data_IF_917160479655
#
_entry.id   IF_917160479655
#
_cell.length_a   1.000
_cell.length_b   1.000
_cell.length_c   1.000
_cell.angle_alpha   90.00
_cell.angle_beta   90.00
_cell.angle_gamma   90.00
#
_symmetry.space_group_name_H-M   'P 1'
#
loop_
_entity.id
_entity.type
_entity.pdbx_description
1 polymer ?
#
# COMPACT_ATOMS: atom_id res chain seq x y z
N UNK A 1 -18.04 -7.47 5.53
CA UNK A 1 -18.49 -5.82 4.78
C UNK A 1 -17.10 -5.38 5.10
N UNK A 2 -17.62 -5.03 3.63
CA UNK A 2 -16.31 -4.14 2.62
C UNK A 2 -16.11 -2.75 2.77
N UNK A 3 -14.80 -1.71 2.39
CA UNK A 3 -15.43 -0.14 2.43
C UNK A 3 -14.69 -0.32 0.68
N UNK A 4 -15.22 0.74 0.59
CA UNK A 4 -14.92 1.36 -0.73
C UNK A 4 -14.21 2.93 0.00
N UNK A 5 -12.73 3.05 -0.48
CA UNK A 5 -12.70 4.35 -0.80
C UNK A 5 -11.98 5.21 -2.38
N UNK A 6 -12.56 6.27 -2.25
CA UNK A 6 -12.10 7.11 -3.76
C UNK A 6 -11.72 8.31 -3.11
N UNK A 7 -10.35 8.28 -3.35
CA UNK A 7 -9.52 9.63 -3.46
C UNK A 7 -9.11 10.52 -4.69
N UNK A 8 -9.73 11.45 -4.20
CA UNK A 8 -9.84 11.97 -5.99
C UNK A 8 -8.37 13.40 -6.03
N UNK A 9 -7.83 13.72 -6.69
CA UNK A 9 -6.60 14.65 -7.13
C UNK A 9 -7.91 16.01 -6.36
N UNK A 10 -7.14 17.24 -5.28
CA UNK A 10 -7.89 17.78 -5.11
C UNK A 10 -9.70 18.25 -5.19
N UNK A 11 -9.68 17.18 -4.80
CA UNK A 11 -11.68 17.09 -4.31
C UNK A 11 -11.79 16.06 -2.86
N UNK A 12 -11.09 15.85 -2.16
CA UNK A 12 -11.37 14.78 -1.21
C UNK A 12 -11.95 13.26 -1.68
N UNK A 13 -11.77 12.99 0.08
CA UNK A 13 -12.10 11.86 -0.30
C UNK A 13 -13.58 10.78 -0.03
N UNK A 14 -13.93 10.15 -0.82
CA UNK A 14 -15.07 9.90 -0.67
C UNK A 14 -15.22 8.34 -0.16
N UNK A 15 -16.33 7.81 0.73
CA UNK A 15 -16.59 6.29 1.43
C UNK A 15 -17.16 5.52 1.45
N UNK A 16 -18.03 4.68 0.64
CA UNK A 16 -18.90 3.89 1.14
C UNK A 16 -18.60 2.61 1.69
N UNK A 17 -19.85 2.22 2.48
CA UNK A 17 -19.96 0.23 2.53
C UNK A 17 -20.94 -0.14 1.64
N UNK A 18 -20.28 -1.36 1.85
CA UNK A 18 -21.06 -2.43 1.07
C UNK A 18 -21.04 -3.76 1.76
N UNK A 19 -22.05 -4.77 1.59
CA UNK A 19 -21.96 -6.09 2.27
C UNK A 19 -20.70 -7.13 1.70
N UNK A 20 -20.47 -6.95 0.12
CA UNK A 20 -19.63 -7.51 0.12
C UNK A 20 -18.72 -6.78 -1.35
N UNK A 21 -17.16 -7.37 -1.37
CA UNK A 21 -17.15 -6.88 -2.65
C UNK A 21 -17.27 -6.45 -4.25
N UNK A 22 -18.28 -7.21 -4.38
CA UNK A 22 -18.77 -7.35 -5.91
C UNK A 22 -19.39 -5.74 -5.87
N UNK A 23 -20.40 -5.57 -4.87
CA UNK A 23 -21.11 -4.73 -4.29
C UNK A 23 -20.23 -3.70 -4.75
N UNK A 24 -19.11 -3.64 -3.85
CA UNK A 24 -18.48 -2.25 -3.75
C UNK A 24 -17.49 -1.88 -5.39
N UNK A 25 -17.57 -3.10 -6.02
CA UNK A 25 -16.85 -3.19 -7.02
C UNK A 25 -17.93 -2.66 -8.21
N UNK A 26 -18.91 -3.23 -8.11
CA UNK A 26 -19.98 -2.43 -8.95
C UNK A 26 -20.00 -0.73 -8.46
N UNK A 27 -20.30 -0.57 -7.47
CA UNK A 27 -20.32 1.01 -6.96
C UNK A 27 -19.18 1.72 -7.53
N UNK A 28 -18.11 1.19 -7.60
CA UNK A 28 -16.66 1.81 -7.71
C UNK A 28 -17.27 1.66 -9.56
N UNK A 29 -17.13 0.51 -10.86
CA UNK A 29 -17.63 0.73 -11.94
C UNK A 29 -18.54 1.93 -12.22
N UNK A 30 -19.86 2.00 -11.13
CA UNK A 30 -20.63 3.24 -11.83
C UNK A 30 -20.11 4.56 -11.34
N UNK A 31 -19.19 4.91 -10.83
CA UNK A 31 -18.46 5.97 -10.33
C UNK A 31 -17.28 6.14 -11.70
N UNK A 32 -16.95 5.50 -12.12
CA UNK A 32 -15.99 4.86 -13.08
C UNK A 32 -16.53 5.51 -14.10
N UNK A 33 -17.14 5.22 -14.83
CA UNK A 33 -18.66 5.54 -15.99
C UNK A 33 -19.23 7.04 -15.62
N UNK A 34 -19.38 7.37 -14.81
CA UNK A 34 -19.82 8.55 -14.59
C UNK A 34 -18.81 9.71 -14.42
N UNK A 35 -17.70 9.33 -13.76
CA UNK A 35 -16.21 10.58 -14.18
C UNK A 35 -15.78 10.58 -15.48
N UNK A 36 -15.90 9.80 -16.46
CA UNK A 36 -15.23 8.77 -17.54
C UNK A 36 -14.17 8.89 -17.70
N UNK A 37 -13.90 8.08 -17.26
CA UNK A 37 -12.50 7.31 -16.38
C UNK A 37 -12.48 5.83 -16.84
N UNK A 38 -10.89 5.44 -17.21
CA UNK A 38 -10.81 4.00 -17.19
C UNK A 38 -10.32 3.74 -15.49
N UNK A 39 -10.17 2.56 -15.62
CA UNK A 39 -9.74 1.86 -14.34
C UNK A 39 -8.16 0.98 -14.57
N UNK A 40 -6.99 1.35 -14.28
CA UNK A 40 -5.32 1.27 -14.18
C UNK A 40 -5.62 -0.02 -12.67
N UNK A 41 -4.98 -1.00 -12.48
CA UNK A 41 -4.71 -2.15 -11.43
C UNK A 41 -3.43 -1.58 -10.82
N UNK A 42 -3.44 -0.96 -9.61
CA UNK A 42 -2.06 -0.93 -8.95
C UNK A 42 -1.88 -1.62 -8.18
N UNK A 43 -2.93 -2.41 -7.18
CA UNK A 43 -2.08 -3.34 -6.36
C UNK A 43 -3.63 -4.99 -6.16
N UNK A 44 -3.33 -5.63 -6.14
CA UNK A 44 -4.45 -7.06 -5.97
C UNK A 44 -3.95 -7.83 -4.53
N UNK A 45 -4.69 -7.80 -3.73
CA UNK A 45 -4.60 -8.29 -2.53
C UNK A 45 -5.54 -9.04 -1.99
N UNK A 46 -5.51 -10.53 -0.92
CA UNK A 46 -7.20 -11.00 -0.28
C UNK A 46 -7.79 -9.98 0.47
N UNK A 47 -7.45 -9.06 0.92
CA UNK A 47 -7.63 -8.39 2.13
C UNK A 47 -8.16 -7.04 1.47
N UNK A 48 -7.49 -6.33 0.37
CA UNK A 48 -7.61 -5.31 -0.36
C UNK A 48 -7.20 -5.38 -1.66
N UNK A 49 -7.81 -4.42 -2.47
CA UNK A 49 -7.58 -4.28 -3.83
C UNK A 49 -7.57 -2.19 -3.90
N UNK A 50 -6.55 -2.29 -5.22
CA UNK A 50 -6.52 -0.91 -5.33
C UNK A 50 -6.48 -0.61 -7.11
N UNK A 51 -6.50 0.70 -7.12
CA UNK A 51 -6.93 1.04 -8.86
C UNK A 51 -7.00 2.58 -9.04
N UNK A 52 -6.10 2.75 -10.02
CA UNK A 52 -5.88 4.15 -10.25
C UNK A 52 -7.28 4.63 -11.35
N UNK A 53 -7.77 5.82 -11.41
CA UNK A 53 -8.26 5.88 -12.12
C UNK A 53 -7.78 7.12 -12.92
N UNK A 54 -8.05 6.83 -14.37
CA UNK A 54 -7.37 7.97 -15.46
C UNK A 54 -8.12 8.41 -16.47
N UNK A 55 -8.32 9.69 -16.23
CA UNK A 55 -8.96 10.22 -17.15
C UNK A 55 -8.87 9.93 -18.76
N UNK A 56 -10.05 9.58 -19.38
CA UNK A 56 -10.55 9.31 -20.79
C UNK A 56 -9.80 10.88 -21.37
N UNK A 57 -10.06 11.62 -21.09
CA UNK A 57 -9.57 13.02 -21.61
C UNK A 57 -8.54 13.00 -20.98
N UNK A 58 -7.42 13.00 -21.80
CA UNK A 58 -6.22 13.46 -21.58
C UNK A 58 -5.12 12.78 -20.38
N UNK A 59 -5.14 11.43 -20.33
CA UNK A 59 -4.69 10.70 -19.87
C UNK A 59 -4.02 10.97 -18.26
N UNK A 60 -4.60 11.75 -17.64
CA UNK A 60 -3.93 12.47 -15.96
C UNK A 60 -5.18 11.37 -15.01
N UNK A 61 -4.33 11.28 -13.99
CA UNK A 61 -4.95 10.61 -12.70
C UNK A 61 -6.10 11.31 -11.92
N UNK A 62 -6.70 10.75 -12.00
CA UNK A 62 -8.12 11.32 -11.71
C UNK A 62 -8.73 10.85 -10.22
N UNK A 63 -8.36 9.63 -9.93
CA UNK A 63 -8.56 8.92 -8.40
C UNK A 63 -7.39 8.03 -8.05
N UNK A 64 -7.77 7.53 -7.21
CA UNK A 64 -7.60 5.76 -6.47
C UNK A 64 -8.44 5.77 -5.90
N UNK A 65 -8.76 4.84 -5.64
CA UNK A 65 -10.18 3.58 -5.44
C UNK A 65 -9.78 2.29 -5.06
N UNK A 66 -9.78 2.22 -3.69
CA UNK A 66 -9.24 0.85 -2.94
C UNK A 66 -10.48 0.17 -2.22
N UNK A 67 -10.79 -1.02 -2.74
CA UNK A 67 -11.77 -1.69 -1.50
C UNK A 67 -10.71 -2.53 -0.92
N UNK A 68 -11.14 -2.44 0.68
CA UNK A 68 -10.79 -3.33 1.51
C UNK A 68 -12.12 -3.88 2.30
N UNK A 69 -11.48 -5.03 2.65
CA UNK A 69 -12.37 -5.88 3.74
C UNK A 69 -12.67 -5.37 4.93
N UNK A 70 -13.83 -4.79 5.68
CA UNK A 70 -14.13 -4.16 7.20
C UNK A 70 -14.93 -4.66 7.92
N UNK A 71 -14.31 -4.78 9.23
CA UNK A 71 -15.06 -5.40 10.54
C UNK A 71 -14.45 -6.67 11.14
N UNK A 72 -14.13 -6.80 12.39
CA UNK A 72 -14.18 -5.92 13.24
C UNK A 72 -12.76 -6.09 14.23
N UNK A 73 -11.78 -5.06 14.12
CA UNK A 73 -11.22 -4.52 15.17
C UNK A 73 -10.57 -3.22 14.88
N UNK A 74 -10.48 -2.45 15.65
CA UNK A 74 -10.33 -1.56 16.24
C UNK A 74 -10.43 0.11 15.71
N UNK A 75 -10.70 1.07 15.83
CA UNK A 75 -10.93 2.29 15.73
C UNK A 75 -9.53 2.72 14.99
N UNK A 76 -9.05 3.34 13.78
CA UNK A 76 -8.32 3.43 13.17
C UNK A 76 -8.22 4.98 13.11
N UNK A 77 -8.22 5.97 14.09
CA UNK A 77 -7.63 7.38 14.04
C UNK A 77 -5.85 7.73 13.82
N UNK A 78 -5.31 6.47 13.37
CA UNK A 78 -3.68 6.38 13.74
C UNK A 78 -3.06 6.00 11.97
N UNK A 79 -3.99 5.60 11.20
CA UNK A 79 -3.30 5.68 9.95
C UNK A 79 -3.05 6.34 9.12
N UNK A 80 -3.50 7.34 9.26
CA UNK A 80 -3.69 8.12 7.84
C UNK A 80 -2.23 8.80 8.17
N UNK A 81 -2.10 9.13 9.08
CA UNK A 81 -0.47 9.49 10.16
C UNK A 81 0.27 9.08 9.46
N UNK A 82 0.62 7.47 9.55
CA UNK A 82 1.49 6.57 9.18
C UNK A 82 1.93 6.50 7.90
N UNK A 83 1.09 6.40 6.94
CA UNK A 83 1.06 6.19 5.55
C UNK A 83 1.42 7.43 5.23
N UNK A 84 1.11 8.35 5.72
CA UNK A 84 2.01 9.69 5.26
C UNK A 84 3.30 9.90 5.24
N UNK A 85 3.48 9.06 6.37
CA UNK A 85 5.64 9.02 7.23
C UNK A 85 6.19 7.92 5.48
N UNK A 86 5.27 6.90 5.32
CA UNK A 86 5.78 6.10 4.39
C UNK A 86 5.80 6.45 2.94
N UNK A 87 4.81 7.58 2.57
CA UNK A 87 5.61 7.98 1.52
C UNK A 87 6.14 9.47 1.73
N UNK A 88 6.33 9.88 2.78
CA UNK A 88 7.21 10.98 2.25
C UNK A 88 8.68 10.48 2.66
N UNK A 89 8.73 9.28 3.03
CA UNK A 89 9.99 8.71 2.99
C UNK A 89 10.37 7.50 2.04
N UNK A 90 9.79 7.46 1.08
CA UNK A 90 9.77 6.85 -0.13
C UNK A 90 10.02 7.89 -1.37
N UNK A 91 9.18 8.90 -1.30
CA UNK A 91 9.19 10.49 -2.03
C UNK A 91 10.73 11.04 -1.73
N UNK A 92 10.92 10.82 -0.40
CA UNK A 92 12.58 11.63 0.21
C UNK A 92 13.54 10.35 -0.64
N UNK A 93 13.89 9.25 -0.97
CA UNK A 93 14.16 8.17 -1.48
C UNK A 93 14.76 8.46 -3.01
N UNK A 94 13.55 9.05 -3.49
CA UNK A 94 13.58 8.87 -4.78
C UNK A 94 13.99 10.06 -5.57
N UNK A 95 14.09 11.33 -4.59
CA UNK A 95 14.52 13.00 -5.18
C UNK A 95 16.18 13.47 -4.72
N UNK A 96 17.09 12.77 -4.25
CA UNK A 96 18.03 12.99 -3.81
C UNK A 96 19.36 11.71 -3.00
N UNK A 97 19.62 10.85 -3.95
CA UNK A 97 20.91 10.35 -3.49
C UNK A 97 22.34 10.75 -3.85
N UNK A 98 22.82 11.81 -3.27
CA UNK A 98 23.99 12.29 -2.77
C UNK A 98 24.20 12.21 -1.74
N UNK A 99 25.01 10.39 -1.49
CA UNK A 99 25.80 10.19 -0.32
C UNK A 99 25.17 9.66 1.19
N UNK A 100 24.01 9.08 1.39
CA UNK A 100 23.76 7.84 2.34
C UNK A 100 24.82 7.08 2.44
N UNK A 101 25.65 7.57 3.84
CA UNK A 101 26.97 6.75 4.48
C UNK A 101 26.63 5.15 4.77
N UNK A 102 27.24 4.50 4.48
CA UNK A 102 27.46 2.91 4.19
C UNK A 102 26.80 2.78 5.92
N UNK A 103 27.36 3.66 6.86
CA UNK A 103 26.67 3.11 8.44
C UNK A 103 25.11 3.21 8.43
N UNK A 104 24.57 3.45 7.57
CA UNK A 104 23.29 3.96 7.65
C UNK A 104 22.23 2.34 7.31
N UNK A 105 22.80 2.41 5.67
CA UNK A 105 22.63 0.91 5.61
C UNK A 105 22.79 -0.15 6.01
N UNK A 106 23.89 -0.05 6.67
CA UNK A 106 23.77 -1.50 7.96
C UNK A 106 23.31 -1.67 9.05
N UNK A 107 22.68 -0.33 9.71
CA UNK A 107 21.83 -0.17 10.64
C UNK A 107 20.30 -0.31 10.34
N UNK A 108 19.87 -0.24 8.74
CA UNK A 108 18.70 -0.31 8.05
C UNK A 108 18.41 -2.16 8.01
N UNK A 109 19.57 -2.61 7.29
CA UNK A 109 19.50 -3.87 7.03
C UNK A 109 19.61 -5.05 8.28
N UNK A 110 20.18 -4.51 9.50
CA UNK A 110 20.24 -5.14 10.80
C UNK A 110 18.54 -5.37 11.27
N UNK A 111 18.21 -4.21 11.34
CA UNK A 111 16.66 -3.63 11.62
C UNK A 111 15.34 -4.79 10.73
N UNK A 112 16.02 -4.76 9.66
CA UNK A 112 15.57 -5.70 8.90
C UNK A 112 15.23 -7.20 9.22
N UNK A 113 16.12 -7.77 9.63
CA UNK A 113 17.04 -8.89 9.84
C UNK A 113 16.13 -9.29 10.83
N UNK A 114 16.21 -8.55 11.80
CA UNK A 114 15.49 -8.58 13.12
C UNK A 114 14.26 -9.07 13.28
N UNK A 115 13.43 -8.07 12.30
CA UNK A 115 12.24 -8.12 12.22
C UNK A 115 11.61 -9.13 11.02
N UNK A 116 12.47 -9.61 10.29
CA UNK A 116 12.15 -11.18 9.40
C UNK A 116 12.58 -11.92 10.09
N UNK A 117 13.70 -12.18 11.23
CA UNK A 117 13.84 -13.53 12.07
C UNK A 117 14.45 -14.37 10.91
N UNK A 118 15.00 -13.66 9.87
CA UNK A 118 15.49 -14.41 8.83
C UNK A 118 17.02 -15.35 9.24
N UNK A 119 18.02 -14.68 10.51
CA UNK A 119 18.88 -15.02 11.24
C UNK A 119 18.96 -16.83 12.07
N UNK A 120 17.95 -17.12 11.92
CA UNK A 120 17.35 -18.84 12.66
C UNK A 120 18.24 -19.73 11.53
N UNK A 121 18.64 -19.83 10.42
CA UNK A 121 18.83 -20.74 9.74
C UNK A 121 20.33 -20.71 9.27
N UNK A 122 21.82 -20.76 10.31
CA UNK A 122 23.20 -21.20 10.19
C UNK A 122 23.78 -21.07 11.43
N UNK A 123 23.03 -22.34 12.25
CA UNK A 123 24.10 -22.93 13.22
C UNK A 123 23.59 -24.25 13.82
N UNK A 124 23.46 -25.20 12.74
CA UNK A 124 23.37 -26.30 12.73
C UNK A 124 23.92 -27.04 11.70
N UNK A 125 25.45 -27.02 11.16
CA UNK A 125 26.52 -27.82 10.43
C UNK A 125 27.46 -27.46 10.30
N UNK A 126 27.90 -27.26 11.43
CA UNK A 126 29.57 -27.29 11.83
C UNK A 126 29.89 -28.09 13.14
N UNK A 127 29.47 -29.13 13.56
CA UNK A 127 30.24 -29.76 14.63
C UNK A 127 30.01 -31.24 14.20
N UNK A 128 31.77 -31.30 13.72
CA UNK A 128 32.20 -32.59 14.46
C UNK A 128 32.73 -33.07 12.75
N UNK A 129 33.60 -32.92 12.43
CA UNK A 129 35.25 -33.58 12.28
C UNK A 129 36.55 -33.25 11.83
N UNK A 130 37.70 -33.03 12.91
CA UNK A 130 38.75 -33.18 12.67
C UNK A 130 39.85 -33.04 14.27
N UNK A 131 39.96 -34.32 14.56
CA UNK A 131 40.93 -34.79 15.06
C UNK A 131 41.20 -36.76 14.63
#
# INVERSE_FOLDING_TARGET
>A
MHRLTIERTGRGTTISEHPDAADAKCALQRYVEQANCRTDTIQMHADFSSWQLVTLVGSRVHATATIERFGAAAPRRHISAELKVVLDNALAVDTGITVVDSYERAAVQRQWDKLTRASRHLDHATTGRTE
#
